data_IF_003706539114
#
_entry.id   IF_003706539114
#
_cell.length_a   1.000
_cell.length_b   1.000
_cell.length_c   1.000
_cell.angle_alpha   90.00
_cell.angle_beta   90.00
_cell.angle_gamma   90.00
#
_symmetry.space_group_name_H-M   'P 1'
#
loop_
_entity.id
_entity.type
_entity.pdbx_description
1 polymer ?
#
# COMPACT_ATOMS: atom_id res chain seq x y z
N UNK A 1 4.01 -0.44 -14.85
CA UNK A 1 3.47 0.38 -14.15
C UNK A 1 5.06 0.37 -13.19
N UNK A 2 4.43 1.57 -12.41
CA UNK A 2 5.29 2.14 -11.11
C UNK A 2 5.02 1.11 -9.68
N UNK A 3 6.44 1.55 -8.33
CA UNK A 3 6.30 0.79 -7.44
C UNK A 3 6.34 1.86 -6.31
N UNK A 4 5.73 1.98 -5.22
CA UNK A 4 5.88 2.60 -4.12
C UNK A 4 6.14 1.73 -3.07
N UNK A 5 6.70 2.28 -2.09
CA UNK A 5 7.12 1.48 -0.44
C UNK A 5 6.24 2.07 0.33
N UNK A 6 5.24 1.08 1.00
CA UNK A 6 4.31 1.63 2.25
C UNK A 6 4.86 1.59 2.82
N UNK A 7 4.97 2.00 4.13
CA UNK A 7 5.28 2.05 5.52
C UNK A 7 4.50 2.42 6.36
N UNK A 8 4.09 1.80 7.55
CA UNK A 8 3.04 2.18 8.32
C UNK A 8 3.84 2.45 9.98
N UNK A 9 3.04 2.89 10.76
CA UNK A 9 3.10 3.08 12.07
C UNK A 9 2.77 1.78 12.74
N UNK A 10 4.20 1.39 13.63
CA UNK A 10 4.36 -0.59 14.74
C UNK A 10 2.66 -0.54 15.26
N UNK A 11 1.98 0.47 15.55
CA UNK A 11 0.54 0.19 16.62
C UNK A 11 -0.36 -0.07 15.56
N UNK A 12 0.08 -0.02 13.77
CA UNK A 12 -1.38 -0.21 13.19
C UNK A 12 -0.94 -2.28 12.28
N UNK A 13 0.14 -2.44 13.01
CA UNK A 13 0.87 -3.90 12.16
C UNK A 13 -0.32 -4.43 11.42
N UNK A 14 -1.31 -4.91 12.53
CA UNK A 14 -2.51 -6.21 12.20
C UNK A 14 -3.02 -5.43 10.95
N UNK A 15 -3.45 -4.72 10.73
CA UNK A 15 -4.46 -4.13 9.61
C UNK A 15 -3.64 -4.35 8.25
N UNK A 16 -2.42 -4.49 8.24
CA UNK A 16 -1.43 -4.15 7.15
C UNK A 16 -1.61 -5.70 6.15
N UNK A 17 -2.11 -6.67 6.59
CA UNK A 17 -2.27 -8.15 5.95
C UNK A 17 -4.03 -7.77 5.07
N UNK A 18 -4.46 -7.48 5.82
CA UNK A 18 -6.05 -6.98 4.99
C UNK A 18 -6.34 -6.15 4.21
N UNK A 19 -5.28 -5.24 4.54
CA UNK A 19 -4.85 -3.61 3.61
C UNK A 19 -4.20 -4.64 2.12
N UNK A 20 -3.37 -5.24 2.07
CA UNK A 20 -2.77 -5.41 1.17
C UNK A 20 -3.37 -6.79 0.52
N UNK A 21 -4.63 -7.15 1.21
CA UNK A 21 -5.52 -8.59 0.49
C UNK A 21 -6.77 -7.35 -0.13
N UNK A 22 -7.18 -6.26 0.05
CA UNK A 22 -7.85 -5.16 -0.12
C UNK A 22 -7.14 -5.08 -1.91
N UNK A 23 -5.59 -4.44 -1.81
CA UNK A 23 -5.33 -3.90 -2.74
C UNK A 23 -5.33 -4.99 -4.02
N UNK A 24 -4.86 -6.43 -3.23
CA UNK A 24 -4.76 -7.02 -4.60
C UNK A 24 -6.20 -7.81 -5.14
N UNK A 25 -7.66 -7.11 -4.85
CA UNK A 25 -8.89 -7.10 -5.28
C UNK A 25 -9.16 -6.20 -6.23
N UNK A 26 -8.34 -5.49 -6.53
CA UNK A 26 -8.63 -4.58 -7.92
C UNK A 26 -7.40 -5.11 -9.06
N UNK A 27 -7.85 -5.10 -10.27
CA UNK A 27 -7.57 -5.03 -11.18
C UNK A 27 -6.02 -4.03 -11.69
N UNK A 28 -4.94 -4.94 -12.02
CA UNK A 28 -4.04 -3.43 -12.60
C UNK A 28 -3.30 -3.71 -11.47
N UNK A 29 -3.31 -4.08 -10.28
CA UNK A 29 -2.83 -3.70 -8.97
C UNK A 29 -2.45 -5.10 -8.41
N UNK A 30 -0.95 -4.57 -7.71
CA UNK A 30 -0.26 -5.75 -6.96
C UNK A 30 0.06 -5.69 -5.88
N UNK A 31 0.03 -5.76 -4.52
CA UNK A 31 0.62 -5.99 -3.04
C UNK A 31 0.90 -6.88 -2.67
N UNK A 32 2.62 -6.83 -2.45
CA UNK A 32 3.03 -7.62 -1.05
C UNK A 32 3.58 -6.95 0.09
N UNK A 33 3.27 -8.24 1.42
CA UNK A 33 4.05 -7.23 2.57
C UNK A 33 5.45 -7.79 2.62
N UNK A 34 5.82 -6.87 2.87
CA UNK A 34 7.62 -7.35 3.11
C UNK A 34 8.20 -7.67 4.43
N UNK A 35 7.36 -7.15 6.14
CA UNK A 35 7.30 -7.13 7.30
C UNK A 35 5.74 -6.90 7.57
N UNK A 36 5.40 -6.66 8.84
CA UNK A 36 4.63 -6.54 9.60
C UNK A 36 4.07 -5.07 9.59
N UNK A 37 5.28 -3.75 9.01
CA UNK A 37 4.43 -2.25 8.89
C UNK A 37 5.28 -1.91 7.46
N UNK A 38 5.61 -3.09 6.52
CA UNK A 38 6.17 -2.18 5.19
C UNK A 38 5.05 -3.14 4.09
N UNK A 39 5.18 -3.04 3.08
CA UNK A 39 4.67 -3.42 1.86
C UNK A 39 4.91 -2.65 0.62
N UNK A 40 5.64 -3.49 -0.71
CA UNK A 40 5.50 -2.95 -2.16
C UNK A 40 4.39 -3.12 -2.65
N UNK A 41 3.70 -1.87 -2.95
CA UNK A 41 2.52 -1.61 -3.80
C UNK A 41 2.66 -1.40 -5.19
N UNK A 42 2.50 -1.63 -6.28
CA UNK A 42 2.37 -1.86 -8.01
C UNK A 42 1.21 -1.79 -8.23
N UNK A 43 0.86 -0.25 -9.07
CA UNK A 43 0.02 -0.36 -10.31
C UNK A 43 0.11 0.41 -11.41
N UNK A 44 -1.00 0.28 -12.33
CA UNK A 44 -0.73 1.05 -13.47
C UNK A 44 -1.18 2.71 -13.86
N UNK A 45 0.12 3.03 -14.11
CA UNK A 45 -0.85 4.70 -14.23
C UNK A 45 -0.62 5.56 -12.95
N UNK A 46 -0.80 7.22 -13.09
CA UNK A 46 -1.26 7.45 -12.07
C UNK A 46 -2.43 7.54 -11.52
N UNK A 47 -3.69 7.02 -12.00
CA UNK A 47 -4.81 7.18 -11.15
C UNK A 47 -5.00 6.04 -10.04
N UNK A 48 -4.00 4.48 -10.53
CA UNK A 48 -3.75 3.22 -9.57
C UNK A 48 -3.37 4.00 -8.06
N UNK A 49 -2.14 4.65 -8.18
CA UNK A 49 -1.82 5.35 -7.00
C UNK A 49 -2.16 6.13 -6.34
N UNK A 50 -2.95 7.49 -7.29
CA UNK A 50 -3.79 8.46 -6.45
C UNK A 50 -5.14 7.08 -5.55
N UNK A 51 -5.37 6.66 -5.94
CA UNK A 51 -6.36 4.89 -5.44
C UNK A 51 -6.00 4.58 -3.99
N UNK A 52 -4.59 4.22 -4.82
CA UNK A 52 -3.50 3.35 -3.23
C UNK A 52 -3.67 4.26 -2.13
N UNK A 53 -3.16 5.79 -2.37
CA UNK A 53 -2.71 6.93 -1.41
C UNK A 53 -4.12 6.86 -0.64
N UNK A 54 -5.73 7.07 -1.47
CA UNK A 54 -6.34 7.52 -0.79
C UNK A 54 -7.31 6.35 0.23
N UNK A 55 -7.07 5.22 -0.56
CA UNK A 55 -6.55 3.88 0.69
C UNK A 55 -6.10 3.58 1.71
N UNK A 56 -4.66 3.96 1.80
CA UNK A 56 -3.86 4.15 2.78
C UNK A 56 -4.35 5.63 4.07
N UNK A 57 -4.85 6.47 3.39
CA UNK A 57 -5.22 7.39 4.26
C UNK A 57 -6.35 6.84 5.11
N UNK A 58 -7.25 5.90 4.40
CA UNK A 58 -8.48 5.39 5.14
C UNK A 58 -8.54 4.33 5.96
N UNK A 59 -7.16 3.66 5.82
CA UNK A 59 -6.71 2.46 6.87
C UNK A 59 -5.74 3.01 8.40
N UNK A 60 -4.64 3.94 7.65
CA UNK A 60 -3.39 4.18 8.79
C UNK A 60 -3.84 5.47 8.57
N UNK A 61 -3.51 6.16 10.34
CA UNK A 61 -3.36 7.21 10.67
C UNK A 61 -2.11 7.54 10.76
N UNK A 62 -0.59 6.97 10.53
CA UNK A 62 0.76 7.46 10.65
C UNK A 62 1.00 6.01 9.39
N UNK A 63 1.49 6.85 8.39
CA UNK A 63 2.31 5.99 7.10
C UNK A 63 3.15 6.93 6.35
N UNK A 64 4.21 6.17 5.45
CA UNK A 64 4.54 6.96 4.92
C UNK A 64 4.91 6.02 3.37
N UNK A 65 4.35 6.70 1.87
CA UNK A 65 4.84 6.44 0.98
C UNK A 65 5.77 6.96 0.22
N UNK A 66 6.91 5.57 -0.05
CA UNK A 66 8.50 5.99 -1.02
C UNK A 66 7.76 5.43 -1.97
N UNK A 67 8.49 6.11 -3.52
CA UNK A 67 8.79 5.90 -4.78
C UNK A 67 9.33 4.53 -4.70
N UNK A 68 9.81 3.42 -5.39
CA UNK A 68 10.67 2.77 -5.76
C UNK A 68 11.65 3.31 -7.12
N UNK A 69 12.92 3.43 -7.21
CA UNK A 69 13.20 3.66 -8.10
C UNK A 69 13.97 2.42 -9.24
#
# INVERSE_FOLDING_TARGET
MKATKLTIGFREWSKLADFVETINQEDEMVAYQIDNTTALLVAIGECGFAWIDSQAATWFDDYYMTPVK
#
